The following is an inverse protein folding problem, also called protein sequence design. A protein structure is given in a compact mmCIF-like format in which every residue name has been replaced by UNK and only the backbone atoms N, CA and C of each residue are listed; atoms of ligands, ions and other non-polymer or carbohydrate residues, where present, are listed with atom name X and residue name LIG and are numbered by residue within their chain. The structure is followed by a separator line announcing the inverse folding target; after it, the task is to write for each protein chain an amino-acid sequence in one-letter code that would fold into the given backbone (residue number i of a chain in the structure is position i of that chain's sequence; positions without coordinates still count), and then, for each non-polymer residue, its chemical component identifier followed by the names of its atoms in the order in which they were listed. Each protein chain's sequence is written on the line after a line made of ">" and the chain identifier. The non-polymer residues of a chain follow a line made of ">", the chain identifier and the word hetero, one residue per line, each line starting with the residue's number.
data_IF_770401662632
#
_entry.id   IF_770401662632
#
_cell.length_a   1.000
_cell.length_b   1.000
_cell.length_c   1.000
_cell.angle_alpha   90.00
_cell.angle_beta   90.00
_cell.angle_gamma   90.00
#
_symmetry.space_group_name_H-M   'P 1'
#
loop_
_entity.id
_entity.type
_entity.pdbx_description
1 polymer ?
#
# COMPACT_ATOMS: atom_id res chain seq x y z
N UNK A 1 23.51 -68.38 6.16
CA UNK A 1 23.30 -66.76 5.23
C UNK A 1 22.39 -66.62 4.71
N UNK A 2 20.89 -66.41 5.67
CA UNK A 2 19.73 -66.28 5.11
C UNK A 2 18.83 -65.57 6.31
N UNK A 3 19.46 -64.96 7.14
CA UNK A 3 18.66 -64.55 8.40
C UNK A 3 19.14 -63.16 8.36
N UNK A 4 19.38 -62.35 7.75
CA UNK A 4 20.40 -60.62 7.35
C UNK A 4 19.32 -59.90 5.93
N UNK A 5 19.03 -60.09 5.15
CA UNK A 5 18.25 -60.15 4.33
C UNK A 5 16.99 -59.13 4.59
N UNK A 6 16.25 -59.57 5.48
CA UNK A 6 14.74 -59.25 6.16
C UNK A 6 14.68 -58.32 6.69
N UNK A 7 15.71 -57.95 7.18
CA UNK A 7 15.50 -56.60 8.35
C UNK A 7 15.55 -55.26 7.83
N UNK A 8 16.00 -55.30 6.37
CA UNK A 8 16.78 -54.27 6.06
C UNK A 8 15.02 -53.80 4.79
N UNK A 9 14.61 -54.94 4.63
CA UNK A 9 13.26 -54.29 3.58
C UNK A 9 11.60 -53.84 4.76
N UNK A 10 11.93 -53.67 5.61
CA UNK A 10 10.62 -53.50 6.97
C UNK A 10 10.85 -51.45 7.47
N UNK A 11 12.05 -51.54 7.07
CA UNK A 11 12.58 -50.23 7.73
C UNK A 11 12.77 -49.31 6.43
N UNK A 12 12.25 -49.24 5.19
CA UNK A 12 12.04 -48.43 4.20
C UNK A 12 10.51 -48.54 3.59
N UNK A 13 9.48 -48.94 4.23
CA UNK A 13 7.94 -49.00 3.65
C UNK A 13 7.71 -48.69 4.70
N UNK A 14 8.11 -47.88 6.12
CA UNK A 14 7.55 -47.16 7.70
C UNK A 14 7.97 -45.83 7.18
N UNK A 15 8.69 -45.07 5.59
CA UNK A 15 8.48 -43.52 5.38
C UNK A 15 7.84 -43.51 4.93
N UNK A 16 7.29 -44.36 3.73
CA UNK A 16 5.67 -43.50 2.88
C UNK A 16 4.62 -43.47 3.15
N UNK A 17 4.19 -43.47 4.79
CA UNK A 17 2.69 -43.46 5.26
C UNK A 17 3.19 -42.64 5.94
N UNK A 18 3.99 -41.41 5.76
CA UNK A 18 3.41 -40.26 6.69
C UNK A 18 2.14 -39.40 5.90
N UNK A 19 1.10 -39.19 6.80
CA UNK A 19 0.11 -38.11 6.31
C UNK A 19 0.07 -37.36 5.44
N UNK A 20 0.47 -36.61 4.59
CA UNK A 20 0.28 -35.06 4.14
C UNK A 20 -0.56 -34.94 5.02
N UNK A 21 -0.67 -34.04 6.36
CA UNK A 21 -1.43 -33.15 7.18
C UNK A 21 -1.41 -32.12 5.94
N UNK A 22 -2.13 -32.06 5.41
CA UNK A 22 -2.50 -30.40 4.55
C UNK A 22 -2.43 -29.88 5.49
N UNK A 23 -1.83 -28.49 5.87
CA UNK A 23 -2.30 -27.60 6.68
C UNK A 23 -3.25 -26.91 6.18
N UNK A 24 -5.03 -27.06 6.79
CA UNK A 24 -5.82 -26.58 6.49
C UNK A 24 -6.03 -25.03 7.01
N UNK A 25 -5.98 -24.29 5.68
CA UNK A 25 -5.82 -22.93 5.86
C UNK A 25 -6.81 -22.56 6.46
N UNK A 26 -6.81 -22.05 7.44
CA UNK A 26 -7.83 -22.09 8.14
C UNK A 26 -8.80 -20.50 7.66
N UNK A 27 -9.87 -20.48 7.05
CA UNK A 27 -10.35 -19.66 6.89
C UNK A 27 -10.77 -18.46 8.22
N UNK A 28 -10.41 -17.26 8.00
CA UNK A 28 -10.83 -16.30 8.87
C UNK A 28 -12.41 -16.23 8.94
N UNK A 29 -13.26 -16.43 9.69
CA UNK A 29 -14.47 -16.42 9.90
C UNK A 29 -14.90 -14.80 10.52
N UNK A 30 -15.67 -14.04 9.33
CA UNK A 30 -15.97 -12.42 9.72
C UNK A 30 -16.90 -12.65 11.38
N UNK A 31 -17.23 -13.79 11.74
CA UNK A 31 -18.22 -13.62 13.53
C UNK A 31 -16.55 -14.15 14.55
N UNK A 32 -15.38 -14.13 14.00
CA UNK A 32 -14.28 -14.42 14.81
C UNK A 32 -13.45 -12.98 15.00
N UNK A 33 -14.22 -11.60 13.85
CA UNK A 33 -13.89 -9.90 13.91
C UNK A 33 -14.78 -10.01 14.96
N UNK A 34 -14.20 -9.13 16.48
CA UNK A 34 -15.36 -8.20 17.09
C UNK A 34 -15.87 -7.07 16.50
N UNK A 35 -14.89 -6.61 15.57
CA UNK A 35 -15.34 -5.08 14.92
C UNK A 35 -16.51 -5.50 14.06
N UNK A 36 -17.32 -4.40 14.23
CA UNK A 36 -18.77 -4.36 12.85
C UNK A 36 -18.06 -4.09 11.31
N UNK A 37 -17.07 -3.63 11.43
CA UNK A 37 -16.41 -3.23 10.08
C UNK A 37 -14.93 -3.51 10.42
N UNK A 38 -14.65 -3.90 8.98
CA UNK A 38 -13.27 -4.33 8.96
C UNK A 38 -12.35 -4.83 7.42
N UNK A 39 -11.49 -4.54 7.41
CA UNK A 39 -10.77 -4.84 6.25
C UNK A 39 -9.19 -5.11 6.27
N UNK A 40 -9.02 -6.16 5.67
CA UNK A 40 -7.55 -6.61 5.66
C UNK A 40 -6.39 -6.56 3.90
N UNK A 41 -5.81 -5.56 3.88
CA UNK A 41 -5.38 -5.35 2.42
C UNK A 41 -3.93 -5.51 2.47
N UNK A 42 -3.55 -6.23 1.33
CA UNK A 42 -2.15 -6.10 0.69
C UNK A 42 -1.34 -4.38 0.28
N UNK A 43 -0.40 -3.75 1.40
CA UNK A 43 -0.16 -2.46 0.38
C UNK A 43 0.29 -2.51 -0.43
N UNK A 44 1.16 -3.41 -1.27
CA UNK A 44 1.66 -2.76 -2.55
C UNK A 44 0.74 -3.20 -3.50
N UNK A 45 -0.22 -4.25 -3.68
CA UNK A 45 -1.31 -4.36 -4.63
C UNK A 45 -2.40 -3.64 -4.48
N UNK A 46 -2.87 -3.49 -3.08
CA UNK A 46 -3.79 -3.27 -2.77
C UNK A 46 -5.14 -4.17 -2.72
N UNK A 47 -4.97 -5.53 -3.17
CA UNK A 47 -6.03 -6.69 -3.30
C UNK A 47 -5.85 -6.82 -1.45
N UNK A 48 -7.25 -6.88 -1.49
CA UNK A 48 -8.61 -7.02 -0.19
C UNK A 48 -8.17 -8.58 -0.02
N UNK A 49 -7.64 -9.13 1.46
CA UNK A 49 -7.80 -10.25 1.63
C UNK A 49 -8.40 -11.04 2.79
N UNK A 50 -9.07 -10.01 3.41
CA UNK A 50 -10.19 -10.28 4.37
C UNK A 50 -11.26 -9.02 4.42
N UNK A 51 -12.49 -8.99 4.37
CA UNK A 51 -13.27 -7.97 4.50
C UNK A 51 -14.64 -8.64 5.24
N UNK A 52 -15.44 -7.30 6.09
CA UNK A 52 -16.38 -7.30 7.08
C UNK A 52 -17.17 -6.23 7.07
N UNK A 53 -17.86 -5.99 6.25
CA UNK A 53 -19.08 -4.59 6.18
C UNK A 53 -17.89 -3.73 5.70
N UNK A 54 -17.29 -4.16 4.27
CA UNK A 54 -16.15 -3.17 4.54
C UNK A 54 -16.43 -1.79 3.90
N UNK A 55 -17.42 -1.30 3.77
CA UNK A 55 -18.67 -0.26 3.02
C UNK A 55 -18.80 0.56 3.85
N UNK A 56 -19.25 -0.25 5.11
CA UNK A 56 -20.28 0.70 6.49
C UNK A 56 -20.45 2.24 6.88
N UNK A 57 -20.33 2.77 6.21
CA UNK A 57 -20.24 4.08 6.71
C UNK A 57 -19.92 4.39 8.64
N UNK A 58 -18.93 4.66 9.16
CA UNK A 58 -18.84 4.94 10.28
C UNK A 58 -18.04 6.17 10.80
N UNK A 59 -18.05 6.84 12.06
CA UNK A 59 -17.19 7.63 12.55
C UNK A 59 -16.04 6.99 12.74
N UNK A 60 -14.63 7.45 12.89
CA UNK A 60 -13.43 6.84 12.82
C UNK A 60 -12.66 7.45 13.84
N UNK A 61 -12.53 8.33 14.94
CA UNK A 61 -12.26 9.27 15.55
C UNK A 61 -10.95 10.02 14.84
N UNK A 62 -10.27 9.55 15.47
CA UNK A 62 -8.50 10.05 14.98
C UNK A 62 -7.92 9.20 14.38
N UNK A 63 -8.24 8.48 13.82
CA UNK A 63 -8.26 7.85 12.66
C UNK A 63 -8.24 8.31 10.91
N UNK A 64 -9.41 9.46 11.36
CA UNK A 64 -9.03 10.41 10.19
C UNK A 64 -7.80 11.43 10.40
N UNK A 65 -6.94 11.14 11.26
CA UNK A 65 -5.78 11.80 11.45
C UNK A 65 -4.91 10.89 10.38
N UNK A 66 -5.19 9.48 9.58
CA UNK A 66 -3.98 9.04 8.21
C UNK A 66 -4.32 10.19 7.23
N UNK A 67 -5.34 10.74 7.05
CA UNK A 67 -5.87 11.65 5.61
C UNK A 67 -5.05 12.96 6.05
N UNK A 68 -4.79 13.58 7.23
CA UNK A 68 -4.29 14.68 7.88
C UNK A 68 -2.70 14.45 7.57
N UNK A 69 -2.36 13.34 7.74
CA UNK A 69 -1.00 12.84 8.01
C UNK A 69 -0.36 12.62 6.34
N UNK A 70 -1.86 11.82 5.40
CA UNK A 70 -1.00 11.79 4.22
C UNK A 70 -0.95 12.96 3.44
N UNK A 71 -1.77 14.30 3.78
CA UNK A 71 -1.45 15.80 3.04
C UNK A 71 -0.50 16.52 3.66
N UNK A 72 0.24 15.98 4.80
CA UNK A 72 1.11 16.80 5.72
C UNK A 72 2.35 16.19 4.99
N UNK A 73 2.49 14.32 4.48
CA UNK A 73 3.75 13.79 3.84
C UNK A 73 3.62 14.66 2.67
N UNK A 74 2.43 14.61 1.49
CA UNK A 74 2.35 15.32 0.25
C UNK A 74 3.18 16.43 0.35
N UNK A 75 2.86 17.27 1.16
CA UNK A 75 3.82 19.01 1.47
C UNK A 75 4.96 18.93 1.79
N UNK A 76 5.36 17.97 2.76
CA UNK A 76 6.79 17.61 3.30
C UNK A 76 7.47 17.01 1.34
N UNK A 77 7.30 16.05 0.79
CA UNK A 77 7.54 15.70 -0.43
C UNK A 77 7.51 16.48 -1.59
N UNK A 78 6.83 17.56 -1.62
CA UNK A 78 7.20 18.25 -2.32
C UNK A 78 7.56 19.68 -2.19
N UNK A 79 8.20 19.98 -0.88
CA UNK A 79 8.66 20.58 -0.30
C UNK A 79 8.49 21.88 0.06
N UNK A 80 6.73 21.93 0.11
CA UNK A 80 5.94 22.93 0.68
C UNK A 80 6.41 23.17 1.56
N UNK A 81 6.40 21.94 2.81
CA UNK A 81 6.68 22.14 4.29
C UNK A 81 8.03 21.59 4.62
N UNK A 82 8.94 22.05 5.45
CA UNK A 82 10.01 21.40 5.61
C UNK A 82 9.71 21.63 6.99
N UNK A 83 10.65 19.82 7.40
CA UNK A 83 10.63 19.42 9.24
C UNK A 83 10.58 20.83 10.17
N UNK A 84 12.11 21.35 9.51
CA UNK A 84 12.49 22.45 10.24
C UNK A 84 12.06 23.65 10.33
N UNK A 85 10.60 23.33 9.93
CA UNK A 85 9.78 24.94 9.54
C UNK A 85 9.34 25.31 11.16
N UNK A 86 9.34 26.64 11.40
CA UNK A 86 9.02 26.83 12.96
C UNK A 86 7.23 26.92 12.20
N UNK A 87 6.65 26.43 13.47
CA UNK A 87 5.00 26.70 12.90
C UNK A 87 4.52 27.16 14.28
N UNK A 88 3.81 28.58 14.10
CA UNK A 88 2.76 28.88 15.52
C UNK A 88 1.59 28.51 15.78
N UNK A 89 1.50 27.76 16.62
CA UNK A 89 -0.49 27.31 16.93
C UNK A 89 -1.03 28.38 17.16
N UNK A 90 -2.77 28.78 16.65
CA UNK A 90 -3.28 29.35 16.38
C UNK A 90 -4.09 29.77 17.91
N UNK A 91 -5.08 30.59 18.09
CA UNK A 91 -6.17 30.10 19.14
C UNK A 91 -7.31 29.58 19.07
N UNK A 92 -7.29 28.99 18.28
CA UNK A 92 -8.41 27.44 17.65
C UNK A 92 -7.30 26.46 17.79
N UNK A 93 -6.35 26.62 17.45
CA UNK A 93 -5.38 24.91 17.44
C UNK A 93 -5.40 24.93 19.08
N UNK A 94 -4.88 25.69 19.87
CA UNK A 94 -4.69 25.91 21.88
C UNK A 94 -6.43 25.37 22.44
N UNK A 95 -6.93 26.19 21.39
CA UNK A 95 -8.28 25.50 21.97
C UNK A 95 -9.24 24.38 21.46
N UNK A 96 -8.54 23.38 21.00
CA UNK A 96 -8.87 21.99 21.23
C UNK A 96 -9.04 21.30 22.29
N UNK A 97 -9.75 20.05 22.13
CA UNK A 97 -9.98 19.27 23.02
C UNK A 97 -9.36 17.77 22.80
N UNK A 98 -9.92 17.03 24.01
CA UNK A 98 -9.28 15.70 23.26
C UNK A 98 -7.73 15.54 23.85
N UNK A 99 -7.42 14.80 23.12
CA UNK A 99 -5.93 14.16 23.37
C UNK A 99 -4.77 15.53 22.63
N UNK A 100 -4.30 15.80 23.25
CA UNK A 100 -3.62 16.99 23.18
C UNK A 100 -2.33 17.14 23.73
N UNK A 101 -1.34 17.79 23.15
CA UNK A 101 -0.14 18.09 23.81
C UNK A 101 0.02 19.43 24.50
N UNK A 102 -1.21 20.35 24.49
CA UNK A 102 -1.69 21.19 25.41
C UNK A 102 -0.81 22.47 24.65
N UNK A 103 -1.05 22.77 23.54
CA UNK A 103 -0.18 23.99 23.24
C UNK A 103 -1.08 25.00 23.51
N UNK A 104 -0.01 26.19 23.47
CA UNK A 104 -0.38 27.42 23.93
C UNK A 104 -0.55 28.49 22.84
N UNK A 105 -1.59 29.27 22.57
CA UNK A 105 -1.62 30.40 21.62
C UNK A 105 -0.31 31.06 21.54
N UNK A 106 0.20 30.87 20.44
CA UNK A 106 1.34 31.95 19.76
C UNK A 106 2.87 30.73 20.56
N UNK A 107 2.69 29.69 20.84
CA UNK A 107 3.91 28.67 20.87
C UNK A 107 3.80 27.99 19.34
N UNK A 108 4.98 28.15 19.35
CA UNK A 108 6.02 27.83 18.19
C UNK A 108 6.79 26.57 18.78
N UNK A 109 6.65 25.29 17.54
CA UNK A 109 7.31 24.53 17.57
C UNK A 109 7.64 23.65 15.74
N UNK A 110 8.72 22.99 15.81
CA UNK A 110 9.04 22.27 14.57
C UNK A 110 7.93 21.74 13.87
N UNK A 111 7.99 21.38 12.61
CA UNK A 111 6.80 21.09 12.06
C UNK A 111 7.40 18.96 11.96
N UNK A 112 8.40 18.63 12.69
CA UNK A 112 8.81 17.63 12.91
C UNK A 112 8.05 17.22 14.54
N UNK A 113 8.21 18.30 15.21
CA UNK A 113 7.92 18.08 16.58
C UNK A 113 6.13 17.94 16.53
N UNK A 114 5.50 18.59 15.51
CA UNK A 114 4.20 18.61 15.39
C UNK A 114 3.62 17.41 15.17
N UNK A 115 4.24 16.79 13.72
CA UNK A 115 4.09 15.36 13.24
C UNK A 115 4.31 14.46 14.35
N UNK A 116 5.32 14.57 14.77
CA UNK A 116 5.23 13.19 15.80
C UNK A 116 4.30 13.78 17.00
N UNK A 117 3.92 14.68 17.64
CA UNK A 117 3.25 14.55 18.61
C UNK A 117 1.56 14.03 17.70
N UNK A 118 1.16 14.50 16.63
CA UNK A 118 0.21 14.01 15.78
C UNK A 118 -0.12 12.13 15.65
N UNK A 119 1.34 12.20 15.70
CA UNK A 119 1.43 10.28 15.22
C UNK A 119 1.18 9.70 16.57
N UNK A 120 1.86 9.92 17.52
CA UNK A 120 2.38 9.29 18.56
C UNK A 120 1.01 9.68 19.41
N UNK A 121 0.99 10.33 20.20
CA UNK A 121 -0.47 10.48 21.31
C UNK A 121 -0.84 11.05 20.46
N UNK A 122 -1.54 11.09 19.34
CA UNK A 122 -2.70 11.59 18.19
C UNK A 122 -3.36 12.80 18.74
N UNK A 123 -2.26 13.84 18.83
CA UNK A 123 -2.32 15.28 19.19
C UNK A 123 -3.49 15.98 18.30
N UNK A 124 -4.83 16.90 18.69
CA UNK A 124 -5.59 17.37 17.92
C UNK A 124 -4.91 18.84 17.59
N UNK A 125 -4.53 19.35 18.51
CA UNK A 125 -4.44 20.66 18.77
C UNK A 125 -2.88 20.70 17.12
N UNK A 126 -1.57 19.66 17.90
CA UNK A 126 -0.71 19.45 16.61
C UNK A 126 -1.28 19.30 15.32
N UNK A 127 -2.45 18.80 15.20
CA UNK A 127 -2.98 18.36 14.01
C UNK A 127 -3.45 19.69 13.14
N UNK A 128 -4.26 20.44 13.91
CA UNK A 128 -5.18 21.44 13.83
C UNK A 128 -3.83 22.69 13.36
N UNK A 129 -3.15 23.05 13.89
CA UNK A 129 -1.30 23.32 13.40
C UNK A 129 -0.92 23.15 12.18
N UNK A 130 -0.96 21.85 12.07
CA UNK A 130 -0.26 21.18 10.48
C UNK A 130 -1.72 21.86 9.64
N UNK A 131 -2.50 21.65 9.53
CA UNK A 131 -3.55 21.73 8.60
C UNK A 131 -3.88 23.61 8.60
N UNK A 132 -3.32 24.46 9.41
CA UNK A 132 -3.84 25.69 9.13
C UNK A 132 -2.63 26.15 8.77
N UNK A 133 -0.97 26.03 8.76
CA UNK A 133 0.66 26.29 8.43
C UNK A 133 0.27 25.65 6.86
N UNK A 134 -0.97 24.28 6.28
CA UNK A 134 -0.71 24.05 5.00
C UNK A 134 -1.46 24.78 4.25
N UNK A 135 -2.11 25.35 4.78
CA UNK A 135 -3.83 25.86 4.19
C UNK A 135 -4.40 27.24 4.57
N UNK A 136 -3.85 27.22 5.07
CA UNK A 136 -4.09 28.80 6.15
C UNK A 136 -5.54 28.78 7.21
N UNK A 137 -6.45 27.46 7.10
CA UNK A 137 -7.61 27.45 7.99
C UNK A 137 -7.45 25.88 7.91
N UNK A 138 -8.28 25.37 9.02
CA UNK A 138 -8.69 23.93 8.73
C UNK A 138 -9.61 23.53 8.06
N UNK A 139 -10.53 24.54 7.90
CA UNK A 139 -12.12 24.88 6.94
C UNK A 139 -11.28 24.39 5.32
N UNK A 140 -10.26 24.93 4.72
CA UNK A 140 -9.53 25.01 3.83
C UNK A 140 -8.50 23.73 3.64
N UNK A 141 -8.27 23.22 4.82
CA UNK A 141 -7.93 21.77 4.53
C UNK A 141 -8.44 20.50 4.93
N UNK A 142 -9.96 20.93 5.55
CA UNK A 142 -10.56 19.86 4.98
C UNK A 142 -11.40 19.87 3.73
N UNK A 143 -11.46 21.15 3.23
CA UNK A 143 -11.83 21.37 1.50
C UNK A 143 -10.97 20.15 0.96
N UNK A 144 -9.37 20.45 1.01
CA UNK A 144 -8.46 19.06 0.49
C UNK A 144 -8.43 18.03 0.73
N UNK A 145 -8.66 17.55 2.35
CA UNK A 145 -9.06 16.01 2.38
C UNK A 145 -10.06 15.91 1.98
N UNK A 146 -11.40 16.32 1.22
CA UNK A 146 -12.35 16.04 0.97
C UNK A 146 -12.12 15.73 -0.74
N UNK A 147 -11.26 16.66 -1.31
CA UNK A 147 -10.65 16.40 -2.76
C UNK A 147 -10.18 15.06 -2.46
N UNK A 148 -8.90 15.11 -1.79
CA UNK A 148 -8.36 13.92 -2.08
C UNK A 148 -8.56 12.59 -2.18
N UNK A 149 -9.65 12.50 -0.85
CA UNK A 149 -10.65 11.30 -0.48
C UNK A 149 -10.92 10.97 -1.95
N UNK A 150 -11.61 12.17 -2.61
CA UNK A 150 -12.48 11.84 -4.17
C UNK A 150 -11.30 10.78 -4.97
N UNK A 151 -10.40 11.27 -5.18
CA UNK A 151 -9.02 11.27 -6.29
C UNK A 151 -8.41 9.90 -5.89
N UNK A 152 -8.98 9.49 -4.61
CA UNK A 152 -8.39 8.18 -4.14
C UNK A 152 -9.40 7.32 -4.10
N UNK A 153 -10.92 7.12 -4.45
CA UNK A 153 -11.72 6.42 -4.68
C UNK A 153 -12.71 6.45 -3.18
N UNK A 154 -12.28 7.00 -2.08
CA UNK A 154 -13.02 6.59 -0.90
C UNK A 154 -14.41 7.67 -1.07
N UNK A 155 -14.90 6.86 -1.65
CA UNK A 155 -16.81 7.04 -2.10
C UNK A 155 -17.37 7.27 -0.53
N UNK A 156 -17.43 6.61 0.49
CA UNK A 156 -17.69 6.37 1.52
C UNK A 156 -17.58 7.24 3.33
N UNK A 157 -16.55 8.55 2.43
CA UNK A 157 -16.01 9.27 2.98
C UNK A 157 -16.20 10.46 2.90
N UNK A 158 -16.59 11.50 4.35
CA UNK A 158 -17.14 13.03 4.35
C UNK A 158 -16.17 13.29 5.81
N UNK A 159 -14.85 14.42 5.74
CA UNK A 159 -14.42 14.60 6.45
C UNK A 159 -15.34 15.98 6.63
N UNK A 160 -15.46 16.35 8.08
CA UNK A 160 -15.55 17.62 8.51
C UNK A 160 -14.70 18.64 9.51
N UNK A 161 -13.79 17.52 10.18
CA UNK A 161 -12.61 18.46 10.80
C UNK A 161 -11.36 18.00 10.84
N UNK A 162 -10.03 18.26 10.78
CA UNK A 162 -8.92 16.99 10.58
C UNK A 162 -8.37 16.12 11.19
N UNK A 163 -8.98 16.10 12.14
CA UNK A 163 -8.73 15.68 13.98
C UNK A 163 -9.55 14.25 13.97
N UNK A 164 -11.06 14.34 13.73
CA UNK A 164 -11.27 13.24 14.18
C UNK A 164 -12.26 13.22 15.46
N UNK A 165 -12.55 14.30 15.98
CA UNK A 165 -13.22 14.85 16.89
C UNK A 165 -14.74 14.40 16.12
N UNK A 166 -15.99 14.14 17.27
CA UNK A 166 -16.94 13.49 16.44
C UNK A 166 -17.96 14.73 16.13
N UNK A 167 -18.63 14.63 14.82
CA UNK A 167 -19.14 15.80 14.09
C UNK A 167 -20.30 14.99 13.34
N UNK A 168 -21.29 15.67 13.62
CA UNK A 168 -22.26 15.33 12.51
C UNK A 168 -22.02 15.01 10.77
N UNK A 169 -22.27 13.98 10.53
CA UNK A 169 -21.56 13.49 8.90
C UNK A 169 -19.78 13.75 8.72
N UNK A 170 -19.64 12.88 9.70
CA UNK A 170 -18.11 13.35 9.40
C UNK A 170 -17.91 11.48 10.17
N UNK A 171 -17.76 11.03 8.65
CA UNK A 171 -17.74 9.73 8.58
C UNK A 171 -17.07 8.95 7.58
N UNK A 172 -16.50 7.71 7.59
CA UNK A 172 -15.67 6.81 6.50
C UNK A 172 -16.06 5.53 6.83
N UNK A 173 -15.38 4.22 5.64
CA UNK A 173 -15.51 3.14 5.96
C UNK A 173 -13.90 2.47 6.11
N UNK A 174 -14.42 1.18 6.25
CA UNK A 174 -13.05 0.47 6.72
C UNK A 174 -12.16 0.10 5.22
N UNK A 175 -12.91 0.00 3.84
CA UNK A 175 -12.33 0.31 2.97
C UNK A 175 -11.62 1.54 2.65
N UNK A 176 -12.55 2.47 2.38
CA UNK A 176 -11.39 4.11 2.38
C UNK A 176 -10.11 4.14 3.67
N UNK A 177 -10.51 3.87 4.83
CA UNK A 177 -9.55 4.12 5.42
C UNK A 177 -8.30 3.01 5.03
N UNK A 178 -8.74 2.04 4.28
CA UNK A 178 -7.41 1.43 4.06
C UNK A 178 -7.14 2.12 2.87
N UNK A 179 -7.20 2.61 1.79
CA UNK A 179 -7.34 3.28 0.72
C UNK A 179 -6.68 4.52 1.25
N UNK A 180 -6.70 4.87 1.87
CA UNK A 180 -5.81 6.60 2.66
C UNK A 180 -4.66 5.85 3.09
N UNK A 181 -4.75 4.65 3.73
CA UNK A 181 -3.63 4.34 4.56
C UNK A 181 -2.76 3.39 4.27
N UNK A 182 -2.73 3.11 2.83
CA UNK A 182 -2.05 2.79 1.38
C UNK A 182 -1.68 3.63 0.78
N UNK A 183 -2.40 4.77 0.83
CA UNK A 183 -1.49 6.00 -0.15
C UNK A 183 -0.16 6.55 1.06
N UNK A 184 -0.68 6.64 2.33
CA UNK A 184 0.16 7.11 3.45
C UNK A 184 1.28 6.13 3.48
N UNK A 185 1.07 5.31 3.07
CA UNK A 185 2.29 4.28 3.72
C UNK A 185 3.29 4.32 2.41
N UNK A 186 3.14 4.96 1.25
CA UNK A 186 3.84 5.67 0.40
C UNK A 186 4.99 6.38 0.46
N UNK A 187 4.85 7.19 1.57
CA UNK A 187 5.69 8.45 2.07
C UNK A 187 6.56 7.64 2.96
N UNK A 188 7.64 6.93 2.77
CA UNK A 188 8.22 6.10 4.00
C UNK A 188 9.03 6.84 5.17
N UNK A 189 8.82 7.95 5.37
CA UNK A 189 9.46 8.66 5.70
C UNK A 189 8.23 8.64 7.67
N UNK A 190 6.85 8.04 7.00
CA UNK A 190 5.52 8.24 8.31
C UNK A 190 6.33 6.98 9.15
N UNK A 191 7.11 6.05 8.49
CA UNK A 191 7.48 4.85 9.67
C UNK A 191 8.83 5.37 10.81
N UNK A 192 9.67 6.28 10.22
CA UNK A 192 10.24 7.50 11.45
C UNK A 192 9.23 7.77 12.85
N UNK A 193 7.95 7.96 12.42
CA UNK A 193 7.33 8.37 13.43
C UNK A 193 6.55 7.42 13.88
N UNK A 194 5.88 6.33 13.27
CA UNK A 194 4.56 5.68 13.71
C UNK A 194 5.55 4.75 14.50
N UNK A 195 6.73 4.38 14.20
CA UNK A 195 7.51 2.95 15.06
C UNK A 195 7.98 3.49 16.36
N UNK A 196 8.06 5.00 16.55
CA UNK A 196 8.29 5.49 18.17
C UNK A 196 7.44 4.99 19.16
N UNK A 197 7.79 4.11 20.09
CA UNK A 197 7.15 4.29 21.89
C UNK A 197 6.76 5.33 22.29
N UNK A 198 7.94 5.70 22.74
CA UNK A 198 8.17 6.82 23.42
C UNK A 198 9.54 7.68 23.06
N UNK A 199 8.80 9.21 23.35
CA UNK A 199 9.69 10.13 23.01
C UNK A 199 9.21 11.62 23.71
N UNK A 200 9.98 12.54 23.76
CA UNK A 200 10.00 13.76 24.31
C UNK A 200 9.51 15.04 23.53
N UNK A 201 8.83 15.93 23.54
CA UNK A 201 8.71 17.29 22.84
C UNK A 201 9.42 18.07 23.74
N UNK A 202 9.48 19.78 23.40
CA UNK A 202 9.99 21.06 24.03
C UNK A 202 11.19 20.78 24.67
N UNK A 203 12.28 20.35 23.91
CA UNK A 203 13.12 19.78 24.59
C UNK A 203 13.68 18.95 26.14
N UNK A 204 12.47 17.81 26.01
CA UNK A 204 12.34 16.84 27.22
C UNK A 204 11.28 17.39 27.78
N UNK A 205 10.97 18.58 28.07
CA UNK A 205 9.48 18.46 28.99
C UNK A 205 8.37 18.26 28.91
N UNK A 206 8.00 17.31 27.69
CA UNK A 206 7.02 16.73 27.71
C UNK A 206 7.08 15.34 26.79
N UNK A 207 6.71 14.55 27.87
CA UNK A 207 6.93 12.83 27.28
C UNK A 207 5.65 12.85 27.15
N UNK A 208 6.02 11.83 25.52
CA UNK A 208 4.43 11.47 24.49
C UNK A 208 4.87 9.72 24.97
N UNK A 209 4.07 8.95 24.41
CA UNK A 209 3.88 7.72 24.78
C UNK A 209 2.72 6.80 23.33
N UNK A 210 3.08 6.43 22.49
CA UNK A 210 2.40 6.23 21.64
C UNK A 210 1.27 5.32 21.86
N UNK A 211 -0.21 5.59 21.38
CA UNK A 211 -1.32 5.08 21.70
C UNK A 211 -1.66 3.36 20.79
N UNK A 212 -0.81 3.17 20.23
CA UNK A 212 -0.95 1.97 19.49
C UNK A 212 0.40 0.72 20.33
N UNK A 213 -0.34 0.33 21.01
CA UNK A 213 0.08 -0.76 22.23
C UNK A 213 1.01 -2.10 21.12
N UNK A 214 0.19 -2.58 19.51
CA UNK A 214 0.86 -3.53 19.03
C UNK A 214 2.66 -3.30 18.75
N UNK A 215 2.87 -1.89 18.82
CA UNK A 215 4.08 -1.56 18.77
C UNK A 215 5.29 -2.31 19.81
N UNK A 216 4.72 -2.89 20.93
CA UNK A 216 5.21 -3.98 21.76
C UNK A 216 4.96 -5.15 21.74
N UNK A 217 3.77 -5.94 21.28
CA UNK A 217 3.54 -6.79 21.10
C UNK A 217 3.57 -7.51 19.75
N UNK A 218 3.24 -7.12 18.65
CA UNK A 218 3.44 -7.81 17.71
C UNK A 218 4.16 -7.83 17.13
N UNK A 219 5.14 -8.49 16.16
CA UNK A 219 6.08 -8.73 15.04
C UNK A 219 6.02 -8.22 13.80
N UNK A 220 6.92 -7.02 13.14
CA UNK A 220 6.58 -6.67 12.08
C UNK A 220 5.48 -5.59 11.89
N UNK A 221 5.21 -5.08 13.48
CA UNK A 221 4.35 -3.49 13.11
C UNK A 221 5.13 -2.51 13.08
N UNK A 222 4.52 -1.72 11.52
CA UNK A 222 4.96 -0.56 11.67
C UNK A 222 4.26 0.82 11.46
N UNK A 223 3.02 0.46 12.03
CA UNK A 223 1.89 1.53 12.50
C UNK A 223 0.59 1.10 12.86
N UNK A 224 -0.37 2.21 12.61
CA UNK A 224 -0.21 3.53 11.57
C UNK A 224 -0.97 4.43 12.88
N UNK A 225 -2.15 4.27 12.71
CA UNK A 225 -3.11 5.19 13.80
C UNK A 225 -4.18 4.46 14.87
N UNK A 226 -4.34 4.44 15.80
CA UNK A 226 -5.51 4.32 17.08
C UNK A 226 -6.85 5.54 16.68
N UNK A 227 -7.92 5.50 16.92
CA UNK A 227 -8.61 6.41 17.55
C UNK A 227 -9.73 5.62 18.30
N UNK A 228 -10.36 6.91 19.02
CA UNK A 228 -11.53 6.18 19.88
C UNK A 228 -12.39 7.81 20.63
N UNK A 229 -13.66 7.62 19.95
CA UNK A 229 -14.78 8.48 20.79
C UNK A 229 -16.30 7.51 21.00
N UNK A 230 -16.54 8.49 21.49
CA UNK A 230 -17.67 7.82 22.17
C UNK A 230 -18.95 7.43 21.25
N UNK A 231 -19.11 8.30 19.70
CA UNK A 231 -19.51 7.76 18.74
C UNK A 231 -19.01 6.64 17.95
N UNK A 232 -17.74 6.91 17.86
CA UNK A 232 -17.12 5.82 16.71
C UNK A 232 -16.31 4.43 17.80
N UNK A 233 -16.86 3.98 18.91
CA UNK A 233 -15.83 3.44 19.19
C UNK A 233 -14.38 3.22 19.93
N UNK A 234 -13.77 2.37 19.49
CA UNK A 234 -12.25 1.77 19.26
C UNK A 234 -12.07 1.74 18.00
N UNK A 235 -11.40 2.19 17.25
CA UNK A 235 -11.16 2.13 15.63
C UNK A 235 -9.40 2.11 15.75
N UNK A 236 -8.47 1.55 14.99
CA UNK A 236 -7.72 1.32 14.16
C UNK A 236 -7.23 1.32 12.64
N UNK A 237 -6.41 1.41 12.12
CA UNK A 237 -5.74 1.14 11.11
C UNK A 237 -4.06 0.72 11.70
N UNK A 238 -3.97 -0.35 11.40
CA UNK A 238 -2.55 -1.13 11.95
C UNK A 238 -1.64 -1.53 10.33
N UNK A 239 -0.65 -1.30 10.64
CA UNK A 239 0.21 -1.44 9.50
C UNK A 239 1.16 -2.92 9.76
N UNK A 240 1.59 -3.36 9.02
CA UNK A 240 2.95 -4.41 9.36
C UNK A 240 3.47 -4.95 8.56
N UNK A 241 4.94 -5.28 8.24
CA UNK A 241 5.77 -5.89 7.19
C UNK A 241 6.37 -6.82 7.85
N UNK A 242 6.60 -7.77 7.22
CA UNK A 242 7.35 -9.65 7.24
C UNK A 242 7.91 -9.59 5.98
N UNK A 243 9.35 -9.30 5.61
CA UNK A 243 9.90 -10.13 4.39
C UNK A 243 8.89 -9.48 3.72
N UNK A 244 8.51 -9.78 2.31
CA UNK A 244 8.27 -9.16 1.08
C UNK A 244 6.62 -8.41 1.24
N UNK A 245 5.93 -9.08 2.24
CA UNK A 245 4.41 -9.00 2.63
C UNK A 245 4.21 -7.83 3.53
N UNK A 246 3.18 -6.36 2.95
CA UNK A 246 2.85 -5.24 3.64
C UNK A 246 1.60 -5.48 4.50
N UNK A 247 1.00 -5.15 5.27
CA UNK A 247 -0.17 -5.57 5.31
C UNK A 247 -0.69 -4.29 5.96
N UNK A 248 -1.92 -3.83 5.56
CA UNK A 248 -2.54 -3.20 6.18
C UNK A 248 -4.14 -3.33 6.75
N UNK A 249 -4.54 -3.66 8.15
CA UNK A 249 -5.35 -4.17 8.87
C UNK A 249 -6.38 -2.95 9.36
N UNK A 250 -7.72 -2.69 8.74
CA UNK A 250 -8.64 -1.60 9.57
C UNK A 250 -9.77 -2.80 10.43
N UNK A 251 -10.52 -1.76 11.38
CA UNK A 251 -11.14 -2.51 12.24
C UNK A 251 -11.82 -1.02 12.67
N UNK A 252 -12.94 -1.26 12.38
CA UNK A 252 -13.69 -0.11 13.35
C UNK A 252 -15.15 -0.68 14.07
N UNK A 253 -15.23 0.40 15.10
CA UNK A 253 -16.53 0.68 16.07
C UNK A 253 -16.21 -0.69 17.12
N UNK A 254 -15.30 -1.58 17.56
CA UNK A 254 -14.87 -2.33 18.47
C UNK A 254 -15.14 -1.92 19.88
N UNK A 255 -15.84 -2.32 20.93
CA UNK A 255 -16.88 -1.76 22.07
C UNK A 255 -15.35 -1.39 22.80
N UNK A 256 -13.86 -2.05 23.04
CA UNK A 256 -12.81 -1.84 23.72
C UNK A 256 -11.77 -1.87 22.93
N UNK A 257 -10.74 -1.17 23.54
CA UNK A 257 -9.41 -1.20 23.31
C UNK A 257 -8.71 -2.66 22.87
N UNK A 258 -8.80 -3.27 23.97
CA UNK A 258 -8.73 -4.63 23.36
C UNK A 258 -9.32 -5.83 22.37
N UNK A 259 -10.16 -5.20 22.42
CA UNK A 259 -11.11 -6.21 21.13
C UNK A 259 -10.27 -5.70 19.90
N UNK A 260 -10.29 -4.06 19.62
CA UNK A 260 -9.49 -3.38 18.63
C UNK A 260 -8.05 -4.12 18.47
N UNK A 261 -7.08 -4.07 19.50
CA UNK A 261 -5.93 -4.74 19.23
C UNK A 261 -5.96 -6.18 18.98
N UNK A 262 -6.84 -7.32 19.34
CA UNK A 262 -7.10 -8.17 19.09
C UNK A 262 -7.00 -8.73 17.56
N UNK A 263 -8.22 -8.03 16.90
CA UNK A 263 -8.76 -7.97 15.91
C UNK A 263 -7.78 -8.24 14.38
N UNK A 264 -7.61 -6.94 14.65
CA UNK A 264 -6.06 -6.44 13.84
C UNK A 264 -5.05 -7.20 14.17
N UNK A 265 -4.45 -7.75 15.17
CA UNK A 265 -3.67 -8.57 15.53
C UNK A 265 -3.86 -9.82 13.93
N UNK A 266 -5.23 -10.09 14.51
CA UNK A 266 -5.59 -11.56 13.96
C UNK A 266 -5.74 -11.35 12.90
N UNK A 267 -6.77 -10.04 11.96
CA UNK A 267 -6.53 -10.09 10.91
C UNK A 267 -4.95 -10.20 10.01
N UNK A 268 -3.91 -9.54 10.67
CA UNK A 268 -2.62 -9.45 10.06
C UNK A 268 -2.24 -10.69 10.42
N UNK A 269 -2.35 -11.21 11.63
CA UNK A 269 -1.61 -12.60 10.93
C UNK A 269 -2.15 -14.10 10.06
N UNK A 270 -4.08 -13.26 9.85
CA UNK A 270 -4.58 -14.52 8.63
C UNK A 270 -3.38 -14.09 7.71
N UNK A 271 -3.28 -13.13 7.23
CA UNK A 271 -2.89 -12.55 6.05
C UNK A 271 -1.01 -12.97 5.91
N UNK A 272 -0.69 -12.68 6.92
CA UNK A 272 0.87 -13.53 7.16
C UNK A 272 0.97 -14.91 6.77
N UNK A 273 -0.30 -15.78 7.40
CA UNK A 273 -0.35 -16.81 7.15
C UNK A 273 -0.41 -17.45 5.83
N UNK A 274 -1.39 -16.97 5.00
CA UNK A 274 -2.44 -17.39 3.83
C UNK A 274 -1.32 -16.73 2.75
N UNK A 275 -0.65 -15.42 2.64
CA UNK A 275 0.00 -14.58 1.25
C UNK A 275 1.13 -14.79 1.30
N UNK A 276 1.60 -14.68 0.32
CA UNK A 276 3.17 -14.26 -0.03
C UNK A 276 2.97 -13.60 -1.48
N UNK A 277 4.13 -12.25 -1.65
CA UNK A 277 3.90 -11.23 -2.57
C UNK A 277 4.78 -11.89 -3.58
N UNK A 278 4.86 -11.76 -5.07
CA UNK A 278 5.84 -11.82 -5.69
C UNK A 278 6.32 -10.87 -6.98
N UNK A 279 7.43 -10.75 -7.12
CA UNK A 279 7.46 -9.81 -8.30
C UNK A 279 7.18 -10.20 -9.19
N UNK A 280 6.84 -9.61 -10.59
CA UNK A 280 7.03 -10.01 -11.86
C UNK A 280 8.20 -10.01 -12.59
N UNK A 281 8.43 -10.75 -13.52
CA UNK A 281 9.66 -10.59 -14.21
C UNK A 281 10.15 -10.89 -15.59
N UNK A 282 10.48 -10.34 -16.56
CA UNK A 282 10.16 -10.33 -17.57
C UNK A 282 10.54 -12.28 -18.25
N UNK A 283 9.61 -12.61 -18.71
CA UNK A 283 10.06 -14.99 -19.21
C UNK A 283 10.96 -14.58 -20.06
N UNK A 284 12.17 -15.68 -19.61
CA UNK A 284 13.46 -16.13 -20.36
C UNK A 284 12.88 -16.36 -22.09
N UNK A 285 11.87 -16.96 -22.35
CA UNK A 285 11.45 -16.92 -23.16
C UNK A 285 10.95 -15.76 -24.33
N UNK A 286 10.44 -14.94 -24.06
CA UNK A 286 10.36 -13.83 -24.29
C UNK A 286 11.10 -12.97 -25.67
N UNK A 287 10.72 -13.40 -27.26
CA UNK A 287 10.91 -12.85 -28.00
C UNK A 287 11.61 -11.55 -28.17
N UNK A 288 12.66 -11.31 -28.43
CA UNK A 288 13.47 -9.88 -28.28
C UNK A 288 13.35 -9.14 -29.48
N UNK A 289 13.36 -9.63 -30.73
CA UNK A 289 12.34 -8.79 -32.09
C UNK A 289 11.22 -9.83 -32.90
N UNK A 290 11.01 -8.97 -33.62
CA UNK A 290 9.57 -9.38 -34.68
C UNK A 290 9.97 -9.06 -35.99
N UNK A 291 10.14 -9.80 -36.76
CA UNK A 291 9.79 -10.09 -38.39
C UNK A 291 8.95 -8.62 -38.84
N UNK A 292 9.52 -7.50 -39.80
CA UNK A 292 8.89 -6.63 -39.90
C UNK A 292 8.74 -6.69 -41.86
N UNK A 293 7.53 -6.67 -42.17
CA UNK A 293 7.85 -6.69 -43.93
C UNK A 293 7.42 -5.30 -44.38
N UNK A 294 8.38 -5.29 -45.49
CA UNK A 294 8.55 -3.76 -46.55
C UNK A 294 8.70 -2.71 -45.65
N UNK A 295 10.35 -3.29 -44.43
CA UNK A 295 10.21 -1.89 -44.00
C UNK A 295 12.29 -2.37 -44.16
N UNK A 296 12.79 -0.97 -43.60
CA UNK A 296 14.21 -0.44 -43.78
C UNK A 296 15.39 -1.53 -43.14
N UNK A 297 14.57 -2.28 -42.23
CA UNK A 297 15.12 -3.78 -41.49
C UNK A 297 14.07 -4.60 -41.93
N UNK A 298 14.22 -5.52 -41.43
CA UNK A 298 13.79 -6.87 -41.44
C UNK A 298 13.74 -7.20 -40.16
N UNK A 299 13.59 -6.44 -39.04
CA UNK A 299 13.22 -7.11 -37.74
C UNK A 299 13.06 -5.62 -36.82
N UNK A 300 12.24 -5.01 -36.20
CA UNK A 300 11.91 -4.33 -34.47
C UNK A 300 12.29 -5.16 -33.53
N UNK A 301 13.07 -4.29 -32.56
CA UNK A 301 13.39 -5.14 -31.10
C UNK A 301 11.85 -4.78 -30.54
N UNK A 302 11.99 -5.64 -29.49
CA UNK A 302 10.64 -5.60 -28.49
C UNK A 302 11.05 -5.10 -27.33
N UNK A 303 10.15 -4.20 -26.53
CA UNK A 303 10.27 -3.80 -25.39
C UNK A 303 9.28 -4.07 -25.17
N UNK A 304 8.84 -4.64 -23.04
CA UNK A 304 8.10 -4.82 -22.47
C UNK A 304 8.82 -4.57 -20.92
N UNK A 305 7.84 -3.30 -20.09
CA UNK A 305 8.64 -2.75 -19.24
C UNK A 305 7.72 -3.77 -18.06
N UNK A 306 8.18 -4.91 -17.57
CA UNK A 306 7.41 -5.53 -16.39
C UNK A 306 7.80 -4.69 -14.93
N UNK A 307 6.92 -4.36 -13.87
CA UNK A 307 6.91 -3.16 -12.99
C UNK A 307 5.73 -3.96 -12.49
N UNK A 308 5.61 -4.83 -11.60
CA UNK A 308 4.17 -5.12 -10.77
C UNK A 308 4.96 -6.29 -10.21
N UNK A 309 3.88 -6.31 -8.81
CA UNK A 309 3.71 -7.15 -7.66
C UNK A 309 2.31 -7.98 -7.51
N UNK A 310 2.36 -9.02 -7.53
CA UNK A 310 1.03 -9.79 -7.26
C UNK A 310 1.09 -10.72 -5.78
N UNK A 311 -0.08 -10.91 -5.67
CA UNK A 311 -0.65 -11.58 -4.37
C UNK A 311 -0.91 -13.02 -4.97
N UNK A 312 -0.41 -13.79 -3.93
CA UNK A 312 -0.09 -15.32 -4.29
C UNK A 312 -0.57 -16.56 -3.04
N UNK A 313 -1.28 -17.59 -3.29
CA UNK A 313 -1.83 -17.91 -2.12
C UNK A 313 -0.81 -19.07 -1.73
N UNK A 314 -0.04 -18.77 -0.45
CA UNK A 314 0.56 -20.07 0.15
C UNK A 314 0.87 -21.68 0.08
N UNK A 315 -1.05 -21.51 0.36
CA UNK A 315 -1.34 -22.61 0.55
C UNK A 315 -1.36 -24.00 -0.73
N UNK A 316 -1.62 -23.32 -1.37
CA UNK A 316 -1.93 -23.74 -2.90
C UNK A 316 -0.78 -24.08 -4.20
N UNK A 317 0.10 -23.82 -3.81
CA UNK A 317 1.71 -23.84 -4.60
C UNK A 317 1.33 -23.42 -5.82
N UNK A 318 1.09 -21.77 -5.78
CA UNK A 318 0.87 -21.11 -7.09
C UNK A 318 1.66 -21.22 -8.34
N UNK A 319 1.05 -21.38 -9.25
CA UNK A 319 1.66 -21.64 -10.52
C UNK A 319 1.46 -20.52 -11.16
N UNK A 320 2.50 -19.58 -11.33
CA UNK A 320 2.50 -18.47 -12.08
C UNK A 320 3.17 -19.06 -13.41
N UNK A 321 2.41 -18.67 -14.57
CA UNK A 321 2.61 -18.59 -15.71
C UNK A 321 2.19 -17.52 -16.79
N UNK A 322 3.07 -17.78 -17.73
CA UNK A 322 3.01 -16.87 -19.29
C UNK A 322 2.46 -17.02 -20.19
N UNK A 323 1.43 -16.11 -20.85
CA UNK A 323 0.80 -16.14 -21.85
C UNK A 323 1.51 -15.06 -23.16
N UNK A 324 2.40 -14.89 -24.04
CA UNK A 324 2.76 -14.15 -25.30
C UNK A 324 1.79 -14.04 -26.51
N UNK A 325 0.86 -12.77 -26.58
CA UNK A 325 0.16 -12.59 -27.92
C UNK A 325 1.13 -11.76 -28.74
N UNK A 326 1.71 -12.58 -30.18
CA UNK A 326 2.37 -11.27 -30.52
C UNK A 326 2.00 -11.91 -32.49
N UNK A 327 1.53 -10.75 -33.54
CA UNK A 327 1.48 -11.80 -34.66
C UNK A 327 3.07 -11.79 -35.00
N UNK A 328 2.71 -13.28 -36.37
CA UNK A 328 4.41 -13.83 -36.56
C UNK A 328 5.48 -12.50 -37.16
N UNK A 329 4.34 -11.22 -37.70
CA UNK A 329 5.44 -10.53 -38.20
C UNK A 329 4.18 -9.47 -38.49
N UNK A 330 4.92 -7.72 -39.25
CA UNK A 330 4.39 -6.81 -38.88
C UNK A 330 4.33 -5.98 -39.73
N UNK A 331 3.62 -5.09 -40.66
CA UNK A 331 3.97 -4.21 -41.52
C UNK A 331 4.50 -3.07 -41.22
N UNK A 332 5.55 -2.55 -42.20
CA UNK A 332 6.41 -0.91 -42.28
C UNK A 332 5.44 0.30 -42.55
N UNK A 333 5.25 0.93 -42.46
CA UNK A 333 5.90 1.77 -41.12
C UNK A 333 5.80 0.96 -39.53
N UNK A 334 6.56 0.69 -38.75
CA UNK A 334 6.40 0.90 -37.28
C UNK A 334 6.89 2.27 -36.24
N UNK A 335 5.89 2.62 -35.86
CA UNK A 335 6.55 3.35 -35.00
C UNK A 335 6.97 3.13 -33.69
N UNK A 336 8.21 3.94 -33.11
CA UNK A 336 8.76 3.58 -31.35
C UNK A 336 7.81 4.01 -30.93
N UNK A 337 7.37 2.37 -29.18
CA UNK A 337 6.25 2.82 -28.37
C UNK A 337 4.94 1.93 -29.15
N UNK A 338 5.20 1.71 -30.51
CA UNK A 338 3.53 1.02 -30.99
C UNK A 338 3.50 -0.14 -30.36
N UNK A 339 2.35 -0.45 -29.72
CA UNK A 339 2.16 -1.60 -29.65
C UNK A 339 1.78 -2.58 -30.37
N UNK A 340 2.34 -3.21 -30.11
CA UNK A 340 2.68 -4.87 -31.41
C UNK A 340 2.10 -6.06 -30.52
N UNK A 341 2.28 -6.24 -29.14
CA UNK A 341 1.35 -7.49 -28.32
C UNK A 341 1.05 -7.49 -26.79
N UNK A 342 0.86 -8.14 -26.62
CA UNK A 342 0.57 -8.39 -24.78
C UNK A 342 1.35 -9.83 -24.40
N UNK A 343 1.64 -9.53 -23.38
CA UNK A 343 2.33 -10.21 -22.61
C UNK A 343 1.56 -10.30 -20.81
N UNK A 344 0.85 -11.56 -20.60
CA UNK A 344 0.14 -12.11 -20.00
C UNK A 344 0.38 -12.46 -18.93
N UNK A 345 0.37 -12.36 -17.21
CA UNK A 345 0.68 -13.21 -16.48
C UNK A 345 -0.83 -14.19 -15.63
N UNK A 346 -0.71 -15.32 -15.35
CA UNK A 346 -1.91 -15.79 -14.93
C UNK A 346 -1.33 -17.07 -13.71
N UNK A 347 -2.35 -16.82 -12.56
CA UNK A 347 -1.96 -17.43 -11.27
C UNK A 347 -3.18 -18.52 -11.43
N UNK A 348 -2.34 -20.19 -11.00
CA UNK A 348 -3.56 -21.10 -11.19
C UNK A 348 -4.67 -21.20 -12.68
N UNK A 349 -4.04 -20.54 -13.73
CA UNK A 349 -4.91 -20.39 -14.79
C UNK A 349 -5.83 -19.28 -14.68
N UNK A 350 -5.75 -18.64 -14.16
CA UNK A 350 -6.55 -17.19 -13.83
C UNK A 350 -5.95 -16.02 -13.91
N UNK A 351 -5.54 -14.62 -15.28
CA UNK A 351 -5.68 -13.73 -15.27
C UNK A 351 -5.48 -12.74 -14.64
N UNK A 352 -3.65 -12.39 -14.15
CA UNK A 352 -4.20 -11.50 -13.07
C UNK A 352 -3.36 -10.28 -13.43
N UNK A 353 -2.44 -10.09 -14.21
CA UNK A 353 -1.83 -8.84 -14.62
C UNK A 353 -1.47 -8.92 -16.36
N UNK A 354 -1.26 -7.92 -16.98
CA UNK A 354 -0.92 -8.03 -18.55
C UNK A 354 -0.17 -6.99 -19.19
N UNK A 355 1.02 -6.63 -19.94
CA UNK A 355 1.40 -5.79 -19.87
C UNK A 355 1.91 -5.51 -21.71
N UNK A 356 1.37 -4.45 -22.48
CA UNK A 356 2.36 -4.19 -23.29
C UNK A 356 3.08 -4.32 -23.98
N UNK A 357 3.65 -5.25 -24.89
CA UNK A 357 4.54 -5.48 -25.49
C UNK A 357 4.63 -4.73 -26.83
N UNK A 358 5.76 -3.36 -27.04
CA UNK A 358 5.62 -2.40 -27.55
C UNK A 358 7.12 -2.63 -28.91
N UNK A 359 7.49 -1.72 -29.90
CA UNK A 359 8.21 -1.25 -30.80
C UNK A 359 9.69 -0.39 -29.82
N UNK A 360 10.50 -1.28 -29.82
CA UNK A 360 11.81 -0.38 -29.11
C UNK A 360 12.12 0.95 -30.08
N UNK A 361 12.23 0.47 -31.11
CA UNK A 361 12.67 1.34 -32.50
C UNK A 361 11.79 1.74 -33.61
N UNK A 362 11.94 3.00 -34.51
CA UNK A 362 10.71 2.96 -35.48
C UNK A 362 11.35 2.09 -36.77
N UNK A 363 10.54 1.71 -37.52
CA UNK A 363 11.25 1.26 -38.78
C UNK A 363 10.50 1.70 -39.95
N UNK A 364 11.14 2.45 -41.01
CA UNK A 364 10.42 3.03 -41.98
C UNK A 364 10.05 2.06 -42.59
N UNK A 365 9.18 2.67 -43.80
CA UNK A 365 8.60 1.51 -44.85
C UNK A 365 9.75 1.35 -46.35
N UNK A 366 10.13 0.70 -46.54
CA UNK A 366 11.37 0.80 -47.90
C UNK A 366 10.66 1.65 -49.16
N UNK A 367 11.12 2.58 -49.47
CA UNK A 367 10.97 2.91 -50.59
C UNK A 367 11.97 3.56 -51.39
N UNK A 368 12.08 3.77 -52.85
CA UNK A 368 13.10 4.39 -53.74
C UNK A 368 13.99 5.38 -52.67
N UNK A 369 12.98 6.69 -52.55
CA UNK A 369 13.85 7.72 -51.38
C UNK A 369 14.63 7.29 -50.35
N UNK A 370 14.02 6.50 -49.82
CA UNK A 370 14.46 5.69 -48.42
C UNK A 370 15.70 5.61 -48.48
N UNK A 371 15.65 4.17 -49.63
CA UNK A 371 16.97 3.43 -50.12
C UNK A 371 18.22 4.84 -50.69
N UNK A 372 17.97 5.55 -51.62
CA UNK A 372 18.87 6.47 -51.75
C UNK A 372 19.41 7.11 -50.57
N UNK A 373 18.95 7.86 -49.87
CA UNK A 373 18.89 8.35 -48.42
C UNK A 373 20.21 7.93 -48.15
N UNK A 374 19.45 6.34 -47.31
CA UNK A 374 20.74 5.60 -46.80
C UNK A 374 21.95 5.08 -47.99
N UNK A 375 22.31 4.84 -48.76
CA UNK A 375 22.96 4.35 -49.40
C UNK A 375 24.25 6.23 -49.68
N UNK A 376 23.07 7.25 -49.65
CA UNK A 376 23.82 8.59 -49.36
C UNK A 376 25.14 8.66 -48.25
N UNK A 377 23.94 8.61 -47.28
CA UNK A 377 24.17 8.62 -45.93
C UNK A 377 25.49 7.61 -45.37
N UNK A 378 25.42 6.37 -46.10
CA UNK A 378 26.33 5.40 -46.03
C UNK A 378 27.31 5.49 -46.66
N UNK A 379 27.55 6.33 -48.08
CA UNK A 379 28.96 6.62 -48.76
C UNK A 379 29.42 8.05 -47.79
N UNK A 380 28.83 8.76 -46.92
CA UNK A 380 29.57 9.93 -46.59
C UNK A 380 29.83 10.00 -45.20
N UNK A 381 29.84 8.48 -44.77
CA UNK A 381 30.15 7.97 -43.43
C UNK A 381 31.19 7.04 -43.50
N UNK A 382 31.89 7.03 -44.81
CA UNK A 382 33.48 6.18 -45.00
C UNK A 382 34.85 7.50 -45.36
#
# INVERSE_FOLDING_TARGET
>A
MLRKAFVSITLCAVLLLSPFVGLKVNALSADSISAPSAVLMESSTGKVLFEKNPHEQRPCASVTKVMTLLLVFEAVDSGKLSLDDEITASEHAAGMGGSDIWLEKGETMSADDMIKATVVVSANDAAVVLAEHISGSEDAFVEKMNSRAKELGMNDTVFKNCNGLDEEGHITSAYDVALMSRELTKHEKIFDYTSIWLDNLRGGKTQIVNTNKLLKTYNGITGLKTGTTNDAGCCMSATATRGDVSLISVVLGCKTGKERFADAAALLDYGFANVSVKELTLPEDMPKSIEVNGGMTDSVKLECKVSSKIVVDKGNGAKITTEIDLPDKIDAPVEKNRKIGTLTYLVNSKKVQSFDICAGDSVQKTSFGALLEYVFASLISL
#
